data_IF_940107275950
#
_entry.id   IF_940107275950
#
_cell.length_a   1.000
_cell.length_b   1.000
_cell.length_c   1.000
_cell.angle_alpha   90.00
_cell.angle_beta   90.00
_cell.angle_gamma   90.00
#
_symmetry.space_group_name_H-M   'P 1'
#
loop_
_entity.id
_entity.type
_entity.pdbx_description
1 polymer ?
#
# COMPACT_ATOMS: atom_id res chain seq x y z
N UNK A 1 27.38 -11.69 24.70
CA UNK A 1 26.56 -12.97 24.34
C UNK A 1 26.66 -12.68 22.84
N UNK A 2 26.56 -14.46 22.34
CA UNK A 2 26.37 -14.25 20.20
C UNK A 2 24.96 -14.72 20.03
N UNK A 3 24.39 -14.05 18.87
CA UNK A 3 23.26 -13.97 18.64
C UNK A 3 23.12 -15.49 17.70
N UNK A 4 22.47 -16.48 18.57
CA UNK A 4 22.30 -18.00 17.94
C UNK A 4 21.71 -17.59 16.39
N UNK A 5 21.25 -16.77 15.92
CA UNK A 5 20.91 -17.23 14.63
C UNK A 5 21.44 -16.22 13.46
N UNK A 6 22.66 -15.43 13.53
CA UNK A 6 23.36 -14.46 12.70
C UNK A 6 25.06 -14.85 13.13
N UNK A 7 25.18 -14.83 14.65
CA UNK A 7 26.33 -14.61 14.93
C UNK A 7 27.25 -13.14 15.68
N UNK A 8 25.78 -12.39 15.40
CA UNK A 8 26.24 -10.91 15.88
C UNK A 8 26.49 -10.96 17.68
N UNK A 9 27.43 -9.91 17.55
CA UNK A 9 27.39 -9.56 19.52
C UNK A 9 26.25 -8.96 20.18
N UNK A 10 25.87 -9.67 20.95
CA UNK A 10 24.43 -9.02 21.58
C UNK A 10 24.37 -8.73 23.36
N UNK A 11 23.82 -8.17 23.93
CA UNK A 11 24.08 -8.07 25.44
C UNK A 11 23.06 -8.94 25.98
N UNK A 12 23.49 -9.53 26.90
CA UNK A 12 22.36 -10.24 27.45
C UNK A 12 21.09 -10.00 27.68
N UNK A 13 20.92 -8.54 28.37
CA UNK A 13 19.80 -7.68 28.61
C UNK A 13 19.08 -7.47 27.16
N UNK A 14 19.21 -7.69 25.86
CA UNK A 14 18.39 -7.46 25.01
C UNK A 14 17.19 -8.41 24.38
N UNK A 15 16.22 -7.79 24.09
CA UNK A 15 15.05 -8.43 24.22
C UNK A 15 15.12 -9.26 22.25
N UNK A 16 15.78 -8.56 21.61
CA UNK A 16 16.33 -8.79 20.47
C UNK A 16 17.42 -8.51 19.84
N UNK A 17 17.98 -9.28 18.36
CA UNK A 17 19.24 -8.70 18.16
C UNK A 17 19.18 -7.63 17.41
N UNK A 18 19.96 -6.03 17.47
CA UNK A 18 20.02 -4.95 16.68
C UNK A 18 20.43 -5.69 14.86
N UNK A 19 21.01 -6.35 14.88
CA UNK A 19 21.42 -6.96 13.25
C UNK A 19 20.71 -7.88 12.62
N UNK A 20 19.94 -8.82 13.05
CA UNK A 20 19.58 -9.35 12.49
C UNK A 20 17.46 -9.65 12.92
N UNK A 21 17.09 -9.38 14.25
CA UNK A 21 15.68 -9.04 14.55
C UNK A 21 15.61 -9.89 15.64
N UNK A 22 16.29 -11.17 15.52
CA UNK A 22 16.19 -12.53 16.33
C UNK A 22 15.48 -11.63 17.74
N UNK A 23 14.76 -12.76 18.46
CA UNK A 23 13.96 -12.41 19.92
C UNK A 23 14.91 -13.31 20.73
N UNK A 24 16.03 -12.52 21.42
CA UNK A 24 16.64 -13.10 22.17
C UNK A 24 16.48 -14.07 23.41
N UNK A 25 15.09 -12.99 24.45
CA UNK A 25 14.64 -13.51 25.26
C UNK A 25 12.99 -13.80 24.95
N UNK A 26 13.11 -14.80 24.79
CA UNK A 26 11.53 -15.66 24.99
C UNK A 26 10.78 -15.68 26.56
N UNK A 27 10.41 -14.07 26.86
CA UNK A 27 9.30 -15.10 28.20
C UNK A 27 8.64 -16.05 27.81
N UNK A 28 8.68 -16.71 29.02
CA UNK A 28 7.86 -18.13 29.56
C UNK A 28 6.56 -17.51 29.80
N UNK A 29 5.61 -17.48 28.49
CA UNK A 29 4.06 -17.21 28.51
C UNK A 29 4.24 -18.52 27.55
N UNK A 30 3.88 -20.24 28.08
CA UNK A 30 3.79 -21.13 27.59
C UNK A 30 2.43 -20.95 26.71
N UNK A 31 2.74 -21.51 25.43
CA UNK A 31 1.49 -21.78 24.92
C UNK A 31 0.42 -21.84 25.14
N UNK A 32 -0.08 -21.17 25.02
CA UNK A 32 -1.78 -21.06 24.49
C UNK A 32 -2.31 -20.93 23.17
N UNK A 33 -2.34 -22.95 22.51
CA UNK A 33 -2.98 -22.17 21.37
C UNK A 33 -4.85 -22.22 21.37
N UNK A 34 -4.56 -20.89 21.02
CA UNK A 34 -5.87 -20.33 21.05
C UNK A 34 -6.11 -18.99 20.57
N UNK A 35 -5.44 -18.87 19.40
CA UNK A 35 -6.24 -17.52 18.35
C UNK A 35 -6.02 -18.37 17.18
N UNK A 36 -7.58 -18.64 16.56
CA UNK A 36 -8.68 -18.35 16.27
C UNK A 36 -8.36 -16.97 15.91
N UNK A 37 -7.74 -16.74 14.71
CA UNK A 37 -7.57 -15.52 14.58
C UNK A 37 -8.57 -16.13 12.81
N UNK A 38 -9.80 -16.04 12.49
CA UNK A 38 -10.54 -14.40 12.04
C UNK A 38 -9.51 -14.28 10.76
N UNK A 39 -8.45 -15.25 10.15
CA UNK A 39 -7.35 -14.75 8.77
C UNK A 39 -7.10 -16.19 8.56
N UNK A 40 -8.11 -17.15 8.36
CA UNK A 40 -8.22 -18.09 7.42
C UNK A 40 -8.81 -17.29 6.18
N UNK A 41 -7.97 -17.18 5.58
CA UNK A 41 -8.12 -17.01 4.01
C UNK A 41 -9.55 -17.36 3.18
N UNK A 42 -10.45 -16.43 3.41
CA UNK A 42 -11.72 -16.50 2.46
C UNK A 42 -11.62 -17.31 1.74
N UNK A 43 -12.51 -18.34 1.11
CA UNK A 43 -12.27 -19.18 0.08
C UNK A 43 -12.19 -18.59 -1.06
N UNK A 44 -11.52 -18.37 -2.07
CA UNK A 44 -11.57 -18.00 -3.31
C UNK A 44 -13.58 -17.87 -4.11
N UNK A 45 -13.77 -18.95 -3.52
CA UNK A 45 -15.44 -19.72 -4.10
C UNK A 45 -16.03 -18.46 -3.41
N UNK A 46 -16.20 -18.06 -2.06
CA UNK A 46 -16.85 -17.18 -1.30
C UNK A 46 -16.90 -15.64 -1.96
N UNK A 47 -15.53 -15.40 -2.42
CA UNK A 47 -15.68 -13.50 -2.69
C UNK A 47 -16.03 -13.43 -4.41
N UNK A 48 -15.78 -14.36 -5.26
CA UNK A 48 -16.50 -15.01 -6.33
C UNK A 48 -18.06 -15.06 -6.26
N UNK A 49 -18.81 -15.68 -5.60
CA UNK A 49 -19.71 -15.44 -5.16
C UNK A 49 -20.64 -14.11 -4.67
N UNK A 50 -20.01 -13.47 -4.14
CA UNK A 50 -20.33 -11.83 -3.75
C UNK A 50 -20.55 -10.73 -4.54
N UNK A 51 -19.24 -11.05 -5.62
CA UNK A 51 -18.98 -9.67 -6.96
C UNK A 51 -20.26 -10.22 -7.53
N UNK A 52 -20.64 -11.76 -7.91
CA UNK A 52 -21.62 -12.02 -8.90
C UNK A 52 -23.46 -11.52 -8.63
N UNK A 53 -23.18 -10.94 -7.46
CA UNK A 53 -24.96 -10.23 -6.70
C UNK A 53 -24.74 -9.12 -7.20
N UNK A 54 -23.86 -8.43 -7.27
CA UNK A 54 -23.91 -6.23 -7.21
C UNK A 54 -24.36 -6.10 -8.47
N UNK A 55 -24.47 -6.96 -9.52
CA UNK A 55 -24.92 -6.36 -11.01
C UNK A 55 -26.42 -6.63 -11.04
N UNK A 56 -26.76 -6.28 -9.59
CA UNK A 56 -28.86 -6.50 -10.36
C UNK A 56 -29.41 -5.28 -9.39
N UNK A 57 -29.21 -4.10 -9.53
CA UNK A 57 -30.05 -3.20 -9.00
C UNK A 57 -29.76 -2.07 -10.10
N UNK A 58 -30.18 -1.36 -11.12
CA UNK A 58 -30.45 -0.19 -11.65
C UNK A 58 -29.67 0.53 -12.23
N UNK A 59 -29.81 0.34 -13.41
CA UNK A 59 -29.63 1.33 -14.25
C UNK A 59 -30.28 2.65 -14.22
N UNK A 60 -29.53 3.42 -13.78
CA UNK A 60 -30.28 5.39 -14.07
C UNK A 60 -29.14 5.62 -14.51
N UNK A 61 -29.29 6.55 -15.66
CA UNK A 61 -28.97 7.61 -16.14
C UNK A 61 -27.64 7.54 -16.44
N UNK A 62 -26.12 7.53 -17.25
CA UNK A 62 -24.93 8.15 -17.56
C UNK A 62 -25.27 9.60 -18.02
N UNK A 63 -25.40 10.49 -16.52
CA UNK A 63 -24.41 12.30 -17.14
C UNK A 63 -23.39 12.05 -17.67
N UNK A 64 -22.83 12.60 -18.65
CA UNK A 64 -21.80 12.84 -19.01
C UNK A 64 -21.00 13.49 -17.92
N UNK A 65 -19.83 12.19 -17.56
CA UNK A 65 -19.04 13.25 -17.01
C UNK A 65 -18.30 14.37 -17.49
N UNK A 66 -18.38 15.43 -17.20
CA UNK A 66 -17.95 16.58 -17.83
C UNK A 66 -16.70 17.08 -16.71
N UNK A 67 -15.66 17.29 -17.06
CA UNK A 67 -14.60 17.72 -16.03
C UNK A 67 -14.90 19.33 -15.40
N UNK A 68 -14.58 18.82 -14.26
CA UNK A 68 -14.74 20.03 -13.34
C UNK A 68 -13.75 21.45 -14.03
N UNK A 69 -14.36 22.62 -14.03
CA UNK A 69 -14.39 24.16 -14.16
C UNK A 69 -12.71 24.43 -13.84
N UNK A 70 -12.32 23.68 -12.86
CA UNK A 70 -10.74 24.60 -12.49
C UNK A 70 -10.34 23.27 -13.26
N UNK A 71 -10.21 22.85 -14.26
CA UNK A 71 -8.94 22.20 -15.26
C UNK A 71 -9.39 23.48 -16.95
N UNK A 72 -10.54 24.25 -16.22
CA UNK A 72 -10.09 25.45 -17.63
C UNK A 72 -9.27 26.16 -17.88
N UNK A 73 -8.50 26.12 -17.02
CA UNK A 73 -7.43 26.91 -16.49
C UNK A 73 -6.58 26.53 -18.17
N UNK A 74 -6.71 27.51 -19.39
CA UNK A 74 -5.95 26.67 -20.69
C UNK A 74 -4.54 27.37 -20.26
N UNK A 75 -3.59 26.79 -20.16
CA UNK A 75 -2.16 26.76 -20.29
C UNK A 75 -1.59 27.02 -22.16
N UNK A 76 -2.34 27.81 -22.63
CA UNK A 76 -2.24 28.14 -24.24
C UNK A 76 -1.96 29.25 -24.55
N UNK A 77 -1.35 30.07 -23.41
CA UNK A 77 -0.21 31.15 -24.39
C UNK A 77 0.52 31.49 -23.02
N UNK A 78 1.74 30.67 -23.61
CA UNK A 78 2.43 30.51 -23.69
C UNK A 78 3.34 31.17 -24.80
N UNK A 79 3.56 32.46 -25.49
CA UNK A 79 4.27 33.25 -26.47
C UNK A 79 5.05 32.52 -27.38
N UNK A 80 4.54 31.66 -28.25
CA UNK A 80 5.62 30.99 -29.12
C UNK A 80 6.49 31.91 -30.01
N UNK A 81 5.69 33.08 -29.68
CA UNK A 81 6.35 34.37 -30.67
C UNK A 81 7.69 35.34 -30.00
N UNK A 82 7.84 34.83 -29.12
CA UNK A 82 9.13 35.83 -28.82
C UNK A 82 10.37 35.07 -28.61
N UNK A 83 10.55 33.75 -29.41
CA UNK A 83 12.21 33.11 -29.12
C UNK A 83 12.46 32.82 -30.59
N UNK A 84 12.07 33.42 -31.83
CA UNK A 84 12.06 33.35 -33.08
C UNK A 84 12.84 35.17 -34.27
N UNK A 85 13.40 35.79 -33.27
CA UNK A 85 13.29 37.23 -33.82
C UNK A 85 14.76 37.34 -33.23
N UNK A 86 15.42 36.33 -32.14
CA UNK A 86 16.99 36.68 -32.14
C UNK A 86 18.42 35.85 -33.18
N UNK A 87 17.81 35.11 -34.37
CA UNK A 87 18.69 34.06 -35.42
C UNK A 87 18.58 34.62 -36.32
N UNK A 88 18.30 36.47 -36.22
CA UNK A 88 18.49 36.68 -37.56
C UNK A 88 19.34 38.18 -37.40
N UNK A 89 20.65 38.18 -37.35
CA UNK A 89 21.50 39.16 -37.14
C UNK A 89 23.12 39.06 -37.09
#
# INVERSE_FOLDING_TARGET
MFCPNCGHKVDPDQKFCDNCGYALKKKKTETTNQVKDDDTIRSLSDIENELNQEDKSEKESEAPLQQAPAQQREYGSFDQKALQKDSRA
#
